data_IF_639212453485
#
_entry.id   IF_639212453485
#
_cell.length_a   1.000
_cell.length_b   1.000
_cell.length_c   1.000
_cell.angle_alpha   90.00
_cell.angle_beta   90.00
_cell.angle_gamma   90.00
#
_symmetry.space_group_name_H-M   'P 1'
#
loop_
_entity.id
_entity.type
_entity.pdbx_description
1 polymer ?
#
# COMPACT_ATOMS: atom_id res chain seq x y z
N UNK A 1 -14.24 -24.64 -11.87
CA UNK A 1 -13.47 -23.90 -11.39
C UNK A 1 -13.17 -24.54 -9.82
N UNK A 2 -14.43 -24.72 -8.98
CA UNK A 2 -13.85 -25.40 -7.33
C UNK A 2 -13.29 -26.28 -7.13
N UNK A 3 -13.32 -27.36 -7.95
CA UNK A 3 -12.22 -29.11 -7.85
C UNK A 3 -10.98 -28.46 -8.48
N UNK A 4 -10.70 -27.62 -9.09
CA UNK A 4 -9.77 -27.34 -9.35
C UNK A 4 -8.63 -26.26 -8.49
N UNK A 5 -9.58 -25.08 -8.17
CA UNK A 5 -8.96 -24.38 -7.06
C UNK A 5 -8.75 -25.18 -5.60
N UNK A 6 -9.62 -26.14 -5.64
CA UNK A 6 -9.29 -26.80 -4.06
C UNK A 6 -8.21 -27.91 -4.34
N UNK A 7 -7.63 -28.64 -5.57
CA UNK A 7 -6.89 -29.25 -6.08
C UNK A 7 -5.35 -28.58 -6.04
N UNK A 8 -5.65 -27.25 -6.41
CA UNK A 8 -4.74 -26.09 -6.35
C UNK A 8 -4.16 -25.79 -4.86
N UNK A 9 -4.95 -25.32 -4.07
CA UNK A 9 -4.60 -25.36 -2.56
C UNK A 9 -4.06 -27.05 -1.81
N UNK A 10 -4.47 -27.78 -2.10
CA UNK A 10 -4.02 -28.99 -1.61
C UNK A 10 -2.62 -29.50 -2.42
N UNK A 11 -2.30 -29.07 -3.13
CA UNK A 11 -1.12 -29.19 -3.87
C UNK A 11 -0.06 -27.98 -3.07
N UNK A 12 -0.41 -26.94 -3.05
CA UNK A 12 0.42 -25.72 -2.39
C UNK A 12 0.25 -25.82 -0.85
N UNK A 13 -0.58 -26.47 -0.52
CA UNK A 13 -0.41 -26.83 0.82
C UNK A 13 0.24 -28.71 1.61
N UNK A 14 0.39 -29.02 0.53
CA UNK A 14 1.63 -30.73 0.56
C UNK A 14 2.54 -29.73 0.29
N UNK A 15 2.98 -28.95 -0.88
CA UNK A 15 4.46 -28.43 -0.76
C UNK A 15 4.86 -27.54 0.44
N UNK A 16 3.98 -26.61 0.60
CA UNK A 16 4.63 -26.33 2.18
C UNK A 16 5.11 -27.54 3.31
N UNK A 17 3.95 -28.63 3.37
CA UNK A 17 4.87 -29.71 4.29
C UNK A 17 5.60 -30.00 4.03
N UNK A 18 5.94 -30.57 2.69
CA UNK A 18 6.92 -30.83 2.21
C UNK A 18 8.74 -30.55 2.40
N UNK A 19 8.37 -28.90 1.96
CA UNK A 19 9.66 -28.03 2.20
C UNK A 19 9.73 -27.13 3.60
N UNK A 20 8.92 -28.05 4.79
CA UNK A 20 8.48 -27.82 6.06
C UNK A 20 9.52 -26.44 6.88
N UNK A 21 10.63 -26.99 6.60
CA UNK A 21 12.45 -26.25 7.08
C UNK A 21 12.22 -24.63 6.44
N UNK A 22 11.68 -24.77 5.51
CA UNK A 22 11.80 -23.62 4.33
C UNK A 22 10.76 -23.03 4.86
N UNK A 23 9.43 -23.28 4.82
CA UNK A 23 8.22 -22.91 4.94
C UNK A 23 7.87 -22.17 6.22
N UNK A 24 8.79 -22.67 7.43
CA UNK A 24 9.02 -22.58 8.38
C UNK A 24 10.16 -21.20 8.92
N UNK A 25 11.04 -20.92 8.63
CA UNK A 25 12.32 -20.34 8.53
C UNK A 25 11.70 -19.14 7.85
N UNK A 26 10.70 -19.14 6.42
CA UNK A 26 10.05 -17.96 5.93
C UNK A 26 9.29 -17.44 6.73
N UNK A 27 8.54 -18.25 7.44
CA UNK A 27 7.29 -17.66 8.28
C UNK A 27 7.84 -16.92 9.84
N UNK A 28 9.21 -17.45 10.16
CA UNK A 28 9.58 -16.88 11.16
C UNK A 28 10.44 -15.55 10.54
N UNK A 29 11.20 -15.14 9.71
CA UNK A 29 11.96 -14.12 9.02
C UNK A 29 10.48 -12.80 8.72
N UNK A 30 9.39 -13.46 8.00
CA UNK A 30 8.12 -12.44 8.08
C UNK A 30 7.78 -12.61 9.95
N UNK A 31 7.39 -13.21 10.13
CA UNK A 31 6.97 -12.54 11.80
C UNK A 31 8.19 -11.93 12.39
N UNK A 32 9.04 -11.64 12.35
CA UNK A 32 10.38 -10.78 12.82
C UNK A 32 10.13 -9.47 12.36
N UNK A 33 10.16 -9.57 10.96
CA UNK A 33 10.00 -8.14 9.97
C UNK A 33 8.62 -7.61 10.13
N UNK A 34 7.36 -8.41 10.35
CA UNK A 34 6.17 -8.02 11.13
C UNK A 34 5.86 -7.17 12.62
N UNK A 35 6.41 -8.16 13.60
CA UNK A 35 6.56 -7.62 14.80
C UNK A 35 8.00 -6.40 15.13
N UNK A 36 9.00 -6.91 14.62
CA UNK A 36 10.12 -6.25 15.00
C UNK A 36 10.18 -4.45 14.28
N UNK A 37 9.58 -4.28 13.33
CA UNK A 37 9.86 -3.29 12.17
C UNK A 37 8.32 -2.77 12.03
N UNK A 38 7.43 -3.39 11.57
CA UNK A 38 6.16 -3.24 10.90
C UNK A 38 5.23 -2.61 12.59
N UNK A 39 5.13 -3.42 12.94
CA UNK A 39 4.73 -3.03 14.17
C UNK A 39 4.74 -1.70 15.34
N UNK A 40 6.30 -1.20 15.53
CA UNK A 40 6.20 -0.29 16.17
C UNK A 40 6.47 0.54 14.75
N UNK A 41 6.84 0.67 14.22
CA UNK A 41 6.58 2.54 12.97
C UNK A 41 5.18 2.24 12.37
N UNK A 42 4.45 1.60 12.17
CA UNK A 42 2.93 1.47 11.60
C UNK A 42 1.83 1.85 12.91
N UNK A 43 2.22 1.39 13.35
CA UNK A 43 0.52 1.07 14.47
C UNK A 43 0.57 2.55 14.93
N UNK A 44 1.68 3.37 15.65
CA UNK A 44 1.33 4.85 15.85
C UNK A 44 0.88 5.47 15.28
N UNK A 45 1.22 6.02 13.80
CA UNK A 45 0.97 6.19 12.82
C UNK A 45 -0.70 6.32 12.12
N UNK A 46 -0.80 5.39 12.31
CA UNK A 46 -2.17 4.36 11.88
C UNK A 46 -3.27 5.20 12.81
N UNK A 47 -2.95 4.95 13.97
CA UNK A 47 -3.84 5.31 15.05
C UNK A 47 -4.19 6.47 15.05
N UNK A 48 -3.62 7.55 15.47
CA UNK A 48 -3.17 9.41 15.01
C UNK A 48 -3.29 9.42 13.96
N UNK A 49 -3.78 8.93 12.73
CA UNK A 49 -4.38 9.50 11.39
C UNK A 49 -5.28 8.93 11.35
N UNK A 50 -6.56 7.98 11.72
CA UNK A 50 -7.40 7.81 12.50
C UNK A 50 -8.10 8.60 12.98
N UNK A 51 -7.56 9.01 13.82
CA UNK A 51 -7.86 9.87 15.11
C UNK A 51 -7.67 11.31 14.63
N UNK A 52 -7.27 11.73 14.18
CA UNK A 52 -7.28 12.63 13.21
C UNK A 52 -8.32 12.98 12.40
N UNK A 53 -8.89 12.43 11.64
CA UNK A 53 -9.57 12.02 10.74
C UNK A 53 -11.34 12.27 11.89
N UNK A 54 -11.08 11.16 12.64
CA UNK A 54 -12.56 11.34 13.13
C UNK A 54 -12.80 12.58 13.93
N UNK A 55 -11.59 13.05 14.41
CA UNK A 55 -11.86 14.30 15.04
C UNK A 55 -11.94 15.33 13.95
N UNK A 56 -12.02 15.45 12.57
CA UNK A 56 -12.50 15.99 11.55
C UNK A 56 -10.98 17.52 11.49
N UNK A 57 -9.77 16.76 11.72
CA UNK A 57 -8.71 17.68 11.81
C UNK A 57 -8.44 17.73 10.13
N UNK A 58 -8.75 17.11 9.63
CA UNK A 58 -8.56 17.68 8.12
C UNK A 58 -8.91 18.23 7.12
N UNK A 59 -10.30 18.50 7.73
CA UNK A 59 -11.29 19.68 7.33
C UNK A 59 -10.99 21.22 7.31
N UNK A 60 -9.54 21.84 8.27
CA UNK A 60 -9.18 22.82 8.42
C UNK A 60 -8.07 22.52 7.67
N UNK A 61 -7.63 21.43 6.87
CA UNK A 61 -6.70 21.60 6.01
C UNK A 61 -6.45 22.40 4.49
N UNK A 62 -5.90 23.45 4.11
CA UNK A 62 -6.92 23.89 2.69
C UNK A 62 -6.02 22.89 1.61
N UNK A 63 -7.40 22.45 0.75
CA UNK A 63 -6.47 22.01 -0.30
C UNK A 63 -6.09 22.51 -1.50
N UNK A 64 -5.66 24.05 -1.45
CA UNK A 64 -5.16 24.53 -2.40
C UNK A 64 -5.63 24.72 -3.79
N UNK A 65 -7.03 24.48 -3.96
CA UNK A 65 -7.34 24.21 -5.23
C UNK A 65 -7.16 22.55 -5.93
N UNK A 66 -6.32 21.92 -5.24
CA UNK A 66 -5.70 20.81 -5.91
C UNK A 66 -7.50 19.71 -5.45
N UNK A 67 -8.13 19.86 -5.22
CA UNK A 67 -9.18 19.36 -4.89
C UNK A 67 -10.38 19.24 -6.24
N UNK A 68 -10.24 20.48 -6.12
CA UNK A 68 -11.04 20.93 -7.41
C UNK A 68 -10.38 20.58 -8.85
N UNK A 69 -9.25 20.58 -8.86
CA UNK A 69 -8.78 20.37 -9.94
C UNK A 69 -8.77 19.03 -10.15
N UNK A 70 -8.49 17.63 -9.37
CA UNK A 70 -8.74 16.38 -9.28
C UNK A 70 -9.86 15.92 -8.99
N UNK A 71 -11.13 16.91 -9.25
CA UNK A 71 -12.91 16.77 -9.15
C UNK A 71 -12.86 15.92 -7.50
N UNK A 72 -12.50 16.67 -6.89
CA UNK A 72 -12.62 15.84 -5.55
C UNK A 72 -13.83 17.50 -4.36
N UNK A 73 -14.03 16.80 -3.33
CA UNK A 73 -14.71 18.09 -2.86
C UNK A 73 -13.53 17.88 -1.35
N UNK A 74 -13.92 18.51 -0.35
CA UNK A 74 -13.18 18.72 0.85
C UNK A 74 -12.82 17.55 1.56
N UNK A 75 -13.88 16.66 1.77
CA UNK A 75 -14.26 15.27 2.22
C UNK A 75 -13.36 14.05 1.81
N UNK A 76 -13.19 13.93 0.51
CA UNK A 76 -12.62 12.93 -0.81
C UNK A 76 -11.02 13.61 -0.50
N UNK A 77 -10.96 15.04 -0.40
CA UNK A 77 -9.29 15.22 -0.14
C UNK A 77 -8.60 14.87 0.84
N UNK A 78 -10.06 14.79 1.91
CA UNK A 78 -9.18 14.56 3.43
C UNK A 78 -9.26 12.70 3.42
N UNK A 79 -9.99 11.85 2.46
CA UNK A 79 -9.69 10.67 2.34
C UNK A 79 -8.43 10.18 1.79
N UNK A 80 -7.96 11.45 0.68
CA UNK A 80 -6.66 11.20 -0.38
C UNK A 80 -5.62 11.13 0.86
N UNK A 81 -5.49 12.51 1.69
CA UNK A 81 -4.51 12.77 2.70
C UNK A 81 -4.41 11.63 3.00
N UNK A 82 -5.16 10.69 3.95
CA UNK A 82 -5.10 9.81 4.76
C UNK A 82 -4.91 8.50 3.71
N UNK A 83 -4.97 8.22 3.63
CA UNK A 83 -4.35 7.10 2.52
C UNK A 83 -2.77 7.58 1.93
N UNK A 84 -2.38 8.31 1.59
CA UNK A 84 -1.04 9.14 1.89
C UNK A 84 -0.23 8.79 3.06
N UNK A 85 -0.85 9.25 4.17
CA UNK A 85 -0.14 8.59 5.36
C UNK A 85 -0.20 7.32 5.91
N UNK A 86 -1.42 6.63 5.82
CA UNK A 86 -1.53 5.51 6.10
C UNK A 86 -0.85 4.39 5.40
N UNK A 87 -0.93 4.95 4.34
CA UNK A 87 -0.02 3.75 2.85
C UNK A 87 -0.90 2.91 2.92
N UNK A 88 -0.50 1.64 2.17
CA UNK A 88 -1.23 0.29 1.37
C UNK A 88 -0.84 -0.65 3.00
N UNK A 89 -1.66 -1.33 3.06
CA UNK A 89 -3.02 -1.59 2.25
C UNK A 89 -3.93 -0.79 3.08
N UNK A 90 -3.77 -0.34 4.11
CA UNK A 90 -4.38 0.01 5.25
C UNK A 90 -5.32 1.40 4.77
N UNK A 91 -4.32 2.49 3.94
CA UNK A 91 -5.69 3.73 3.24
C UNK A 91 -6.64 3.13 2.51
N UNK A 92 -6.30 2.06 1.50
CA UNK A 92 -7.39 1.39 1.17
C UNK A 92 -8.46 0.83 1.82
N UNK A 93 -8.40 0.33 2.97
CA UNK A 93 -9.32 0.02 3.96
C UNK A 93 -9.65 1.03 4.71
N UNK A 94 -9.19 1.87 4.88
CA UNK A 94 -9.88 3.07 4.86
C UNK A 94 -11.05 3.52 4.41
N UNK A 95 -10.60 4.07 3.10
CA UNK A 95 -11.37 4.28 1.86
C UNK A 95 -12.64 3.27 1.73
N UNK A 96 -12.63 1.69 2.16
CA UNK A 96 -13.37 1.07 2.43
C UNK A 96 -14.22 1.33 3.44
N UNK A 97 -13.94 1.89 4.66
CA UNK A 97 -15.03 1.84 5.94
C UNK A 97 -15.56 3.09 5.59
N UNK A 98 -15.00 4.22 4.81
CA UNK A 98 -15.88 5.14 4.23
C UNK A 98 -17.28 5.13 3.64
N UNK A 99 -17.14 3.75 3.20
CA UNK A 99 -18.22 2.99 2.73
C UNK A 99 -19.29 2.65 3.20
N UNK A 100 -18.63 1.94 3.98
CA UNK A 100 -19.20 0.99 5.13
C UNK A 100 -20.14 2.05 6.34
N UNK A 101 -19.65 3.74 6.29
CA UNK A 101 -20.15 4.45 6.69
C UNK A 101 -21.18 5.29 5.89
N UNK A 102 -21.07 5.05 4.97
CA UNK A 102 -22.15 6.08 3.53
C UNK A 102 -21.74 7.17 3.36
N UNK A 103 -20.19 7.50 3.62
CA UNK A 103 -19.87 8.56 3.56
C UNK A 103 -19.03 8.68 2.15
N UNK A 104 -18.92 7.98 1.35
CA UNK A 104 -18.70 7.58 0.08
C UNK A 104 -19.25 6.52 -0.22
N UNK A 105 -19.81 7.10 -1.86
CA UNK A 105 -20.57 5.66 -2.57
C UNK A 105 -19.40 5.13 -3.17
N UNK A 106 -19.76 3.52 -3.30
CA UNK A 106 -18.80 2.32 -3.87
C UNK A 106 -17.92 2.85 -5.07
N UNK A 107 -18.56 3.12 -6.23
CA UNK A 107 -18.00 3.95 -7.12
C UNK A 107 -17.05 5.19 -6.85
N UNK A 108 -16.74 6.05 -6.15
CA UNK A 108 -16.25 6.90 -5.51
C UNK A 108 -14.72 5.97 -4.98
N UNK A 109 -15.28 5.63 -4.03
CA UNK A 109 -14.53 4.91 -3.62
C UNK A 109 -13.43 4.01 -4.61
N UNK A 110 -13.98 3.36 -5.27
CA UNK A 110 -12.83 2.70 -6.09
C UNK A 110 -12.21 3.15 -6.82
N UNK A 111 -12.48 4.48 -7.39
CA UNK A 111 -11.43 5.42 -8.08
C UNK A 111 -10.98 5.89 -7.24
N UNK A 112 -10.64 6.12 -5.68
CA UNK A 112 -9.79 6.47 -4.85
C UNK A 112 -8.77 5.31 -4.83
N UNK A 113 -9.71 3.68 -4.72
CA UNK A 113 -8.54 2.97 -4.20
C UNK A 113 -7.42 2.69 -5.39
N UNK A 114 -8.31 2.80 -7.02
CA UNK A 114 -7.37 2.31 -7.49
C UNK A 114 -5.96 3.49 -8.01
N UNK A 115 -5.94 4.70 -7.68
CA UNK A 115 -5.49 5.84 -7.79
C UNK A 115 -4.42 6.24 -6.35
N UNK A 116 -4.87 5.94 -5.58
CA UNK A 116 -4.40 6.28 -4.15
C UNK A 116 -3.63 5.09 -2.88
N UNK A 117 -2.89 4.77 -4.06
CA UNK A 117 -2.54 3.33 -2.94
C UNK A 117 -0.65 3.70 -3.42
N UNK A 118 -0.59 4.40 -2.04
CA UNK A 118 1.11 5.33 -1.91
C UNK A 118 1.61 4.41 -0.25
N UNK A 119 3.01 4.27 -0.63
CA UNK A 119 3.97 3.47 0.45
C UNK A 119 3.74 4.67 1.29
N UNK A 120 4.03 4.25 2.88
CA UNK A 120 4.20 4.99 3.67
C UNK A 120 5.46 5.78 3.44
N UNK A 121 5.37 7.47 4.38
CA UNK A 121 6.54 8.15 4.21
C UNK A 121 7.91 7.50 4.92
N UNK A 122 7.54 7.32 6.17
CA UNK A 122 8.74 6.01 7.21
C UNK A 122 9.67 5.28 6.07
N UNK A 123 8.43 4.51 5.67
CA UNK A 123 9.48 2.83 4.66
C UNK A 123 9.88 3.92 3.35
N UNK A 124 9.46 4.94 2.55
CA UNK A 124 9.86 5.41 1.95
C UNK A 124 11.29 6.09 1.84
N UNK A 125 11.12 7.49 3.02
CA UNK A 125 11.79 8.57 3.61
C UNK A 125 12.92 6.99 4.60
N UNK A 126 12.98 6.84 4.99
CA UNK A 126 13.36 6.13 6.03
C UNK A 126 14.94 4.85 5.82
N UNK A 127 13.39 4.10 5.05
CA UNK A 127 14.35 3.01 4.58
C UNK A 127 15.09 3.29 3.44
N UNK A 128 14.23 3.34 2.24
CA UNK A 128 14.51 3.56 0.79
C UNK A 128 15.64 5.03 1.03
N UNK A 129 15.40 6.22 1.25
CA UNK A 129 15.96 6.99 1.47
C UNK A 129 17.45 6.55 2.53
N UNK A 130 17.64 6.84 3.34
CA UNK A 130 18.36 6.67 4.57
C UNK A 130 19.48 5.51 4.55
N UNK A 131 18.52 4.57 4.37
CA UNK A 131 19.06 3.15 4.89
C UNK A 131 19.80 2.73 3.46
N UNK A 132 19.02 3.05 2.32
CA UNK A 132 19.23 2.06 1.08
C UNK A 132 20.15 3.05 0.49
N UNK A 133 19.82 3.87 0.00
CA UNK A 133 20.55 4.97 -1.04
C UNK A 133 21.25 6.02 0.10
N UNK A 134 21.36 6.17 1.22
CA UNK A 134 22.32 7.30 2.38
C UNK A 134 22.02 8.34 2.02
N UNK A 135 21.12 8.72 1.88
CA UNK A 135 20.18 10.16 1.16
C UNK A 135 19.10 10.39 1.82
N UNK A 136 18.67 11.20 2.88
CA UNK A 136 17.42 12.05 2.91
C UNK A 136 16.88 12.68 1.46
N UNK A 137 17.34 13.52 0.99
CA UNK A 137 17.10 13.89 -0.04
C UNK A 137 15.98 12.84 -1.35
N UNK A 138 17.08 11.81 -1.39
CA UNK A 138 16.42 10.55 -2.61
C UNK A 138 15.35 10.09 -1.98
N UNK A 139 15.24 9.67 -0.53
CA UNK A 139 13.79 9.45 -0.10
C UNK A 139 13.05 10.30 -0.35
N UNK A 140 13.03 11.48 0.01
CA UNK A 140 12.15 12.63 0.26
C UNK A 140 11.48 12.71 -1.39
N UNK A 141 12.62 12.61 -2.17
CA UNK A 141 12.16 12.95 -3.71
C UNK A 141 11.13 11.56 -4.04
N UNK A 142 11.50 10.25 -3.86
CA UNK A 142 11.21 8.94 -3.88
C UNK A 142 9.73 9.20 -3.60
N UNK A 143 9.64 9.97 -2.07
CA UNK A 143 8.04 9.86 -1.79
C UNK A 143 7.19 10.65 -2.39
N UNK A 144 7.81 11.90 -3.07
CA UNK A 144 7.12 12.90 -3.57
C UNK A 144 6.62 12.10 -5.19
N UNK A 145 7.61 11.65 -5.55
CA UNK A 145 7.38 11.18 -6.84
C UNK A 145 5.77 9.95 -6.78
N UNK A 146 5.84 9.34 -5.75
CA UNK A 146 4.75 8.63 -5.87
C UNK A 146 3.54 9.17 -5.27
N UNK A 147 3.78 10.26 -4.45
CA UNK A 147 2.24 11.31 -4.61
C UNK A 147 2.07 11.80 -5.95
N UNK A 148 3.24 12.46 -6.35
CA UNK A 148 2.53 12.63 -7.74
C UNK A 148 1.97 11.71 -8.73
N UNK A 149 2.59 10.72 -8.80
CA UNK A 149 2.38 9.67 -10.11
C UNK A 149 0.55 9.44 -8.99
N UNK A 150 0.01 9.41 -8.12
CA UNK A 150 -1.05 9.39 -7.76
C UNK A 150 -2.28 10.29 -8.08
N UNK A 151 -1.76 11.66 -8.05
CA UNK A 151 -2.28 12.85 -8.22
C UNK A 151 -2.72 12.84 -9.72
N UNK A 152 -1.70 12.32 -10.74
CA UNK A 152 -1.73 12.01 -11.65
C UNK A 152 -2.76 11.15 -12.13
N UNK A 153 -2.84 10.02 -11.68
CA UNK A 153 -3.80 8.89 -11.93
C UNK A 153 -5.18 9.89 -11.45
N UNK A 154 -5.47 10.70 -10.67
CA UNK A 154 -6.79 10.95 -10.09
C UNK A 154 -6.99 12.46 -11.44
N UNK A 155 -6.21 12.57 -11.50
CA UNK A 155 -6.23 13.89 -12.59
C UNK A 155 -6.77 12.95 -13.87
N UNK A 156 -6.23 12.33 -14.07
CA UNK A 156 -6.67 11.68 -15.37
C UNK A 156 -8.31 10.96 -15.59
N UNK A 157 -8.49 10.80 -14.12
CA UNK A 157 -9.89 10.07 -13.97
C UNK A 157 -10.92 11.36 -13.42
N UNK A 158 -10.25 12.50 -13.80
CA UNK A 158 -11.17 13.87 -12.90
C UNK A 158 -12.30 13.35 -13.66
N UNK A 159 -12.76 12.82 -14.58
CA UNK A 159 -14.11 12.90 -15.48
C UNK A 159 -14.88 12.40 -14.13
N UNK A 160 -15.01 11.56 -13.35
CA UNK A 160 -15.67 11.09 -12.51
C UNK A 160 -15.51 11.89 -11.38
N UNK A 161 -16.49 12.91 -10.97
CA UNK A 161 -16.31 13.51 -9.63
C UNK A 161 -17.08 12.98 -8.41
N UNK A 162 -15.82 13.17 -7.13
CA UNK A 162 -16.11 12.47 -6.32
C UNK A 162 -16.89 13.43 -5.17
N UNK A 163 -18.22 12.90 -4.67
CA UNK A 163 -18.43 13.46 -3.73
C UNK A 163 -18.96 13.04 -2.44
N UNK A 164 -18.38 13.63 -1.43
CA UNK A 164 -18.91 12.84 -0.05
C UNK A 164 -20.21 13.49 0.57
N UNK A 165 -20.79 12.55 1.05
CA UNK A 165 -21.67 12.75 1.67
C UNK A 165 -21.54 13.51 3.24
N UNK A 166 -21.91 14.30 3.47
CA UNK A 166 -22.04 15.10 5.18
C UNK A 166 -22.40 14.06 5.88
N UNK A 167 -22.39 13.22 6.83
CA UNK A 167 -23.04 12.82 7.74
C UNK A 167 -22.93 13.58 8.94
N UNK A 168 -24.30 13.80 9.02
CA UNK A 168 -24.20 14.41 10.39
C UNK A 168 -24.19 13.55 11.34
N UNK A 169 -22.86 13.74 12.05
CA UNK A 169 -22.75 13.68 13.21
C UNK A 169 -23.34 13.39 14.24
N UNK A 170 -23.68 12.80 14.78
CA UNK A 170 -24.21 12.85 16.15
C UNK A 170 -23.20 13.14 17.08
N UNK A 171 -23.05 14.21 17.85
CA UNK A 171 -21.96 14.72 18.19
C UNK A 171 -21.75 14.06 20.21
N UNK A 172 -21.92 12.81 20.10
CA UNK A 172 -22.18 11.88 20.89
C UNK A 172 -20.90 11.38 21.11
N UNK A 173 -19.92 11.37 20.47
CA UNK A 173 -18.83 10.10 20.24
C UNK A 173 -17.54 11.15 21.28
N UNK A 174 -17.61 10.37 22.59
CA UNK A 174 -16.57 10.76 23.23
C UNK A 174 -14.57 10.95 22.52
N UNK A 175 -13.93 12.07 22.33
CA UNK A 175 -12.61 11.49 22.21
C UNK A 175 -12.13 9.91 22.90
N UNK A 176 -12.28 9.49 23.46
CA UNK A 176 -11.83 8.27 24.41
C UNK A 176 -12.47 7.52 23.92
N UNK A 177 -13.41 7.38 22.70
CA UNK A 177 -14.16 6.15 22.25
C UNK A 177 -13.62 6.20 21.03
N UNK A 178 -13.41 7.19 20.14
CA UNK A 178 -12.77 7.55 18.92
C UNK A 178 -11.19 7.19 18.81
N UNK A 179 -10.73 7.28 20.10
CA UNK A 179 -8.82 6.88 20.23
C UNK A 179 -9.14 5.72 20.11
N UNK A 180 -10.44 4.69 20.95
CA UNK A 180 -10.48 3.38 21.39
C UNK A 180 -10.63 2.39 19.95
N UNK A 181 -11.14 3.04 19.36
CA UNK A 181 -11.86 3.00 17.94
C UNK A 181 -11.22 3.04 16.85
N UNK A 182 -10.22 3.71 16.87
CA UNK A 182 -8.77 4.01 16.32
C UNK A 182 -7.69 2.74 16.28
N UNK A 183 -7.22 2.76 17.60
CA UNK A 183 -6.93 1.94 18.19
C UNK A 183 -6.71 0.37 17.80
N UNK A 184 -7.68 0.03 17.63
CA UNK A 184 -8.70 -1.53 17.29
C UNK A 184 -8.73 -1.39 16.08
N UNK A 185 -9.11 -0.14 14.64
CA UNK A 185 -9.02 -0.90 13.41
C UNK A 185 -7.83 -0.68 13.04
N UNK A 186 -6.73 -0.10 14.11
CA UNK A 186 -5.28 -0.20 13.13
C UNK A 186 -4.71 -1.08 13.55
N UNK A 187 -5.27 -1.73 15.03
CA UNK A 187 -5.08 -3.07 15.32
C UNK A 187 -5.15 -4.32 14.48
N UNK A 188 -6.37 -4.17 13.85
CA UNK A 188 -6.89 -5.44 13.33
C UNK A 188 -5.97 -5.19 11.79
N UNK A 189 -6.26 -3.90 11.26
CA UNK A 189 -5.13 -3.74 9.97
C UNK A 189 -3.60 -4.37 9.85
N UNK A 190 -3.31 -3.98 10.97
CA UNK A 190 -1.64 -4.32 11.65
C UNK A 190 -1.67 -5.91 11.51
N UNK A 191 -2.60 -6.52 12.47
CA UNK A 191 -3.02 -8.42 12.63
C UNK A 191 -2.92 -8.39 11.01
N UNK A 192 -3.44 -8.04 9.98
CA UNK A 192 -3.84 -8.59 8.93
C UNK A 192 -2.87 -8.56 8.27
N UNK A 193 -1.85 -7.39 8.13
CA UNK A 193 -0.72 -7.29 7.14
C UNK A 193 0.31 -7.97 7.71
N UNK A 194 0.66 -8.54 8.96
CA UNK A 194 1.29 -10.09 9.44
C UNK A 194 0.67 -11.04 8.87
N UNK A 195 -0.50 -11.23 8.98
CA UNK A 195 -1.07 -13.11 8.85
C UNK A 195 -0.50 -12.99 7.21
N UNK A 196 -1.04 -11.54 6.67
CA UNK A 196 -0.52 -11.90 5.08
C UNK A 196 0.89 -11.82 4.77
N UNK A 197 1.62 -11.30 5.07
CA UNK A 197 3.25 -11.28 5.35
C UNK A 197 3.88 -12.40 5.36
N UNK A 198 3.20 -13.38 6.54
CA UNK A 198 3.73 -14.84 6.89
C UNK A 198 3.44 -15.91 5.70
N UNK A 199 1.98 -15.74 5.23
CA UNK A 199 1.47 -16.36 4.28
C UNK A 199 1.65 -16.25 3.10
N UNK A 200 1.78 -15.39 2.20
CA UNK A 200 2.94 -14.84 1.47
C UNK A 200 3.97 -14.98 1.24
N UNK A 201 4.78 -14.75 1.85
CA UNK A 201 6.17 -15.33 2.03
C UNK A 201 6.77 -16.90 2.31
N UNK A 202 6.00 -17.29 2.94
CA UNK A 202 6.29 -18.72 3.14
C UNK A 202 5.95 -20.04 1.63
N UNK A 203 4.80 -19.37 1.25
CA UNK A 203 4.34 -20.42 -0.60
C UNK A 203 5.28 -19.41 -1.22
N UNK A 204 5.28 -17.69 -0.98
CA UNK A 204 6.66 -17.54 -2.45
C UNK A 204 7.94 -17.82 -2.49
N UNK A 205 8.35 -18.31 -1.38
CA UNK A 205 9.97 -18.50 -0.85
C UNK A 205 9.82 -20.06 -1.39
N UNK A 206 8.95 -20.92 -0.88
CA UNK A 206 9.08 -22.53 -1.49
C UNK A 206 8.58 -22.32 -3.50
N UNK A 207 7.57 -21.76 -3.70
CA UNK A 207 7.32 -22.02 -5.12
C UNK A 207 8.57 -21.05 -6.28
N UNK A 208 9.17 -20.32 -5.23
CA UNK A 208 10.19 -19.58 -6.06
C UNK A 208 11.69 -20.14 -6.38
N UNK A 209 11.54 -21.17 -5.16
CA UNK A 209 12.90 -22.28 -5.59
C UNK A 209 13.33 -22.99 -6.03
N UNK A 210 12.08 -23.47 -7.00
CA UNK A 210 12.24 -24.15 -8.18
C UNK A 210 12.28 -23.57 -9.13
N UNK A 211 12.49 -22.00 -9.45
CA UNK A 211 12.41 -21.05 -10.79
C UNK A 211 13.85 -20.83 -11.11
N UNK A 212 13.87 -20.97 -12.28
CA UNK A 212 15.63 -20.18 -12.90
C UNK A 212 16.20 -18.98 -11.70
N UNK A 213 17.76 -18.94 -11.87
CA UNK A 213 17.84 -17.59 -10.19
C UNK A 213 17.28 -16.22 -11.28
N UNK A 214 17.35 -15.94 -12.72
CA UNK A 214 17.13 -14.36 -13.19
C UNK A 214 15.74 -14.43 -12.84
N UNK A 215 14.92 -15.29 -12.83
CA UNK A 215 13.29 -15.51 -13.09
C UNK A 215 12.73 -15.22 -11.52
N UNK A 216 13.29 -15.82 -10.90
CA UNK A 216 13.44 -16.41 -9.12
C UNK A 216 13.45 -14.59 -8.69
N UNK A 217 14.58 -14.36 -9.17
CA UNK A 217 15.10 -12.53 -8.50
C UNK A 217 13.57 -11.67 -9.04
N UNK A 218 13.59 -11.68 -10.15
CA UNK A 218 12.31 -10.48 -10.57
C UNK A 218 11.12 -11.07 -10.27
N UNK A 219 10.56 -11.96 -10.01
CA UNK A 219 9.23 -12.50 -9.31
C UNK A 219 9.04 -12.25 -7.44
N UNK A 220 10.29 -12.59 -6.98
CA UNK A 220 10.78 -12.50 -5.46
C UNK A 220 10.80 -11.07 -5.44
N UNK A 221 11.39 -9.95 -6.71
CA UNK A 221 11.24 -8.45 -6.67
C UNK A 221 9.73 -8.23 -6.46
N UNK A 222 8.91 -8.86 -7.19
CA UNK A 222 7.29 -7.76 -6.96
C UNK A 222 6.86 -8.65 -6.21
N UNK A 223 7.36 -9.80 -6.10
CA UNK A 223 6.02 -9.94 -4.92
C UNK A 223 5.76 -9.56 -3.73
N UNK A 224 7.03 -9.39 -2.54
CA UNK A 224 7.02 -8.52 -1.79
C UNK A 224 7.57 -6.74 -1.83
N UNK A 225 7.20 -6.18 -1.75
CA UNK A 225 8.22 -4.95 -2.25
C UNK A 225 9.22 -4.80 -0.97
N UNK A 226 8.85 -4.47 -0.24
CA UNK A 226 10.11 -4.25 1.21
C UNK A 226 11.23 -5.35 0.97
N UNK A 227 10.92 -6.49 0.73
CA UNK A 227 12.05 -7.68 0.58
C UNK A 227 12.36 -7.66 -1.20
N UNK A 228 11.57 -7.37 -1.94
CA UNK A 228 12.23 -6.87 -2.92
C UNK A 228 13.21 -5.51 -3.27
N UNK A 229 12.94 -4.23 -2.41
CA UNK A 229 13.70 -3.82 -2.45
C UNK A 229 14.82 -3.97 -2.07
N UNK A 230 15.03 -4.85 -0.79
CA UNK A 230 16.93 -5.53 -0.36
C UNK A 230 17.18 -6.49 -1.05
N UNK A 231 16.76 -7.10 -2.17
CA UNK A 231 16.93 -7.99 -3.33
C UNK A 231 17.73 -7.28 -4.34
N UNK A 232 16.91 -5.99 -4.72
CA UNK A 232 17.56 -5.00 -5.44
C UNK A 232 19.05 -4.35 -5.22
N UNK A 233 18.95 -3.87 -4.23
CA UNK A 233 19.89 -3.45 -3.18
C UNK A 233 21.01 -4.21 -2.98
N UNK A 234 20.94 -5.82 -3.16
CA UNK A 234 22.08 -6.24 -2.59
C UNK A 234 22.64 -7.09 -4.40
N UNK A 235 21.76 -7.22 -5.58
CA UNK A 235 22.15 -7.44 -6.91
C UNK A 235 23.37 -6.12 -7.28
N UNK A 236 24.19 -6.60 -8.26
CA UNK A 236 25.24 -6.55 -8.87
C UNK A 236 24.32 -5.02 -10.05
N UNK A 237 24.01 -4.45 -9.79
CA UNK A 237 22.74 -3.39 -10.59
C UNK A 237 23.82 -2.03 -10.50
N UNK A 238 23.48 -1.36 -11.36
CA UNK A 238 24.51 0.22 -11.15
C UNK A 238 23.01 1.28 -10.42
N UNK A 239 23.52 2.01 -9.46
CA UNK A 239 22.74 3.20 -8.84
C UNK A 239 21.64 3.74 -8.95
N UNK A 240 21.72 3.79 -10.83
CA UNK A 240 20.74 4.12 -11.65
C UNK A 240 19.47 3.07 -11.69
N UNK A 241 19.96 1.95 -11.96
CA UNK A 241 18.98 1.01 -11.81
C UNK A 241 18.86 0.41 -10.57
N UNK A 242 19.31 0.54 -9.40
CA UNK A 242 18.86 0.09 -8.08
C UNK A 242 17.13 1.36 -7.97
N UNK A 243 17.45 2.89 -8.40
CA UNK A 243 16.69 3.59 -7.91
C UNK A 243 15.48 3.92 -8.96
N UNK A 244 15.67 3.38 -10.37
CA UNK A 244 14.30 3.10 -11.28
C UNK A 244 13.37 2.39 -10.32
N UNK A 245 14.30 0.76 -10.23
CA UNK A 245 13.49 -0.23 -9.65
C UNK A 245 12.74 0.10 -8.21
N UNK A 246 13.93 0.81 -7.60
CA UNK A 246 12.91 0.85 -6.30
C UNK A 246 11.81 1.96 -6.42
N UNK A 247 11.64 2.90 -7.04
CA UNK A 247 10.74 3.93 -7.64
C UNK A 247 9.66 3.04 -8.18
N UNK A 248 9.73 1.93 -8.83
CA UNK A 248 8.81 1.32 -9.62
C UNK A 248 8.18 0.81 -8.83
N UNK A 249 9.13 -0.03 -7.67
CA UNK A 249 8.07 -1.11 -6.89
C UNK A 249 7.99 -0.23 -6.06
N UNK A 250 8.04 0.72 -5.72
CA UNK A 250 6.78 1.46 -4.52
C UNK A 250 5.30 1.74 -5.20
N UNK A 251 5.44 2.67 -6.51
CA UNK A 251 3.98 2.81 -6.99
C UNK A 251 3.77 1.32 -7.35
N UNK A 252 4.29 0.15 -7.66
CA UNK A 252 3.82 -1.19 -7.96
C UNK A 252 2.91 -1.63 -6.80
N UNK A 253 3.48 -1.47 -5.97
CA UNK A 253 3.67 -1.91 -3.87
C UNK A 253 3.65 -3.42 -3.76
N UNK A 254 4.19 -4.46 -5.14
CA UNK A 254 3.62 -5.77 -5.09
C UNK A 254 2.78 -6.55 -4.59
N UNK A 255 2.82 -7.74 -5.16
CA UNK A 255 1.49 -8.31 -5.26
C UNK A 255 1.52 -9.14 -3.84
N UNK A 256 2.14 -8.86 -2.69
CA UNK A 256 1.52 -9.37 -1.44
C UNK A 256 0.69 -8.17 -1.04
N UNK A 257 0.98 -7.01 -1.04
CA UNK A 257 0.00 -5.90 -0.36
C UNK A 257 -1.52 -6.16 -1.75
N UNK A 258 -1.60 -6.58 -3.16
CA UNK A 258 -2.53 -6.59 -4.01
C UNK A 258 -3.49 -7.93 -3.24
N UNK A 259 -2.74 -8.97 -2.76
CA UNK A 259 -3.21 -9.61 -1.75
C UNK A 259 -4.28 -8.97 -0.86
N UNK A 260 -3.25 -8.56 -0.10
CA UNK A 260 -4.50 -7.80 1.05
C UNK A 260 -5.39 -6.93 0.76
N UNK A 261 -5.07 -5.90 0.05
CA UNK A 261 -6.65 -4.90 -0.51
C UNK A 261 -6.93 -6.07 -1.46
N UNK A 262 -7.53 -7.23 -2.04
CA UNK A 262 -8.20 -8.03 -2.74
C UNK A 262 -9.06 -8.21 -1.54
N UNK A 263 -8.14 -8.81 -0.81
CA UNK A 263 -9.28 -9.39 0.64
C UNK A 263 -9.50 -8.80 1.51
N UNK A 264 -8.98 -7.74 2.15
CA UNK A 264 -9.45 -7.00 3.37
C UNK A 264 -10.34 -5.86 2.74
N UNK A 265 -10.91 -4.96 1.63
CA UNK A 265 -11.84 -4.26 1.37
C UNK A 265 -13.07 -5.08 0.52
N UNK A 266 -14.10 -5.00 1.68
CA UNK A 266 -15.29 -5.49 1.51
C UNK A 266 -16.17 -5.30 0.99
N UNK A 267 -16.64 -3.21 0.80
CA UNK A 267 -17.55 -3.16 0.44
C UNK A 267 -17.64 -2.31 -0.80
N UNK A 268 -15.82 -2.15 -1.02
CA UNK A 268 -15.86 -1.96 -2.45
C UNK A 268 -15.96 -2.76 -2.97
N UNK A 269 -16.58 -2.90 -4.38
CA UNK A 269 -16.28 -4.30 -5.31
C UNK A 269 -15.05 -4.21 -6.64
N UNK A 270 -13.61 -4.38 -6.36
CA UNK A 270 -12.43 -4.23 -7.06
C UNK A 270 -12.86 -5.23 -8.18
N UNK A 271 -12.59 -5.06 -9.46
CA UNK A 271 -11.75 -5.68 -10.66
C UNK A 271 -10.04 -5.86 -10.43
N UNK A 272 -9.76 -7.24 -10.27
CA UNK A 272 -7.83 -7.19 -10.01
C UNK A 272 -7.48 -6.74 -11.07
N UNK A 273 -8.05 -7.27 -12.69
CA UNK A 273 -7.31 -6.74 -13.79
C UNK A 273 -6.85 -5.06 -13.83
N UNK A 274 -7.79 -4.15 -13.28
CA UNK A 274 -8.29 -3.27 -13.46
C UNK A 274 -7.33 -2.56 -11.88
N UNK A 275 -7.23 -2.71 -11.27
CA UNK A 275 -6.54 -2.30 -9.76
C UNK A 275 -4.75 -2.72 -10.27
N UNK A 276 -4.44 -4.31 -11.45
CA UNK A 276 -3.16 -3.93 -11.52
C UNK A 276 -2.69 -3.16 -12.84
N UNK A 277 -3.34 -2.90 -13.49
CA UNK A 277 -3.17 -1.82 -14.77
C UNK A 277 -3.11 -0.21 -13.56
N UNK A 278 -3.70 -0.09 -12.62
CA UNK A 278 -3.50 1.38 -12.28
C UNK A 278 -2.32 1.19 -11.70
N UNK A 279 -1.95 -0.01 -10.60
CA UNK A 279 -0.75 -0.71 -9.94
C UNK A 279 0.58 -0.41 -10.73
N UNK A 280 0.46 -0.88 -11.87
CA UNK A 280 1.76 -0.65 -13.31
C UNK A 280 1.61 0.55 -13.91
N UNK A 281 0.66 1.08 -13.99
CA UNK A 281 0.30 2.48 -14.47
C UNK A 281 0.99 3.50 -12.93
N UNK A 282 0.95 3.59 -12.32
CA UNK A 282 1.21 4.40 -11.32
C UNK A 282 2.85 4.07 -10.97
N UNK A 283 3.17 2.55 -11.17
CA UNK A 283 5.03 2.52 -10.81
C UNK A 283 5.59 3.03 -12.24
N UNK A 284 5.07 3.07 -13.45
CA UNK A 284 5.24 3.57 -14.49
C UNK A 284 5.48 5.11 -14.78
N UNK A 285 4.78 5.94 -14.41
CA UNK A 285 3.98 6.92 -14.09
C UNK A 285 5.66 7.83 -13.29
N UNK A 286 5.73 7.00 -11.77
CA UNK A 286 6.79 7.70 -10.78
C UNK A 286 7.88 7.21 -11.25
N UNK A 287 8.57 6.08 -12.51
CA UNK A 287 9.96 6.62 -13.05
C UNK A 287 9.71 7.36 -13.87
N UNK A 288 8.69 7.74 -15.07
CA UNK A 288 8.87 9.18 -15.69
C UNK A 288 9.28 10.09 -14.90
N UNK A 289 8.13 10.24 -13.68
CA UNK A 289 8.73 11.68 -13.66
C UNK A 289 10.21 11.40 -12.62
N UNK A 290 10.64 10.46 -12.20
CA UNK A 290 11.88 10.63 -11.50
C UNK A 290 13.21 10.78 -13.06
N UNK A 291 12.77 10.05 -13.87
CA UNK A 291 13.94 10.12 -15.15
C UNK A 291 13.93 11.65 -15.43
N UNK A 292 12.87 12.47 -15.16
CA UNK A 292 12.99 13.57 -16.09
C UNK A 292 13.57 14.37 -14.34
N UNK A 293 13.31 14.13 -13.42
CA UNK A 293 14.12 15.39 -12.11
C UNK A 293 15.44 14.54 -12.13
N UNK A 294 16.31 13.58 -12.69
CA UNK A 294 17.48 13.17 -12.80
C UNK A 294 18.40 13.86 -13.48
N UNK A 295 17.35 14.60 -14.78
CA UNK A 295 17.79 15.29 -15.77
C UNK A 295 18.95 16.76 -14.72
N UNK A 296 18.17 17.01 -13.41
CA UNK A 296 18.39 18.41 -12.94
C UNK A 296 18.83 18.02 -11.87
N UNK A 297 19.63 16.91 -11.70
CA UNK A 297 20.68 16.20 -10.34
C UNK A 297 22.17 16.33 -10.77
#
# INVERSE_FOLDING_TARGET
MKKFTSLLLFAVFLLTLCFGTLTLQSAQNALSIWFEKLVPSMLISMVLVRLLYKEQAFDHLPSFGLAALLGLDHGAWGLVLCSMFLGFPTGSVFVDEAVADGVLQEQDARRLIYCCCFPTPGFVILSCGIVFFQSLMIGVMLFVLQLLSGLLLLLFTRRHRIHTRIQTVSSSSSFMHNLSSAITESGISLYMIGGYLMLFMSITTVLFSFLPPSFSFIVSSLAEFSSGIVLIHGAELIPLQKLLLTCFLLGFAGFCVHMQIMSMVEHVRLRYSVFLLFRIAQGLLSVALLIVCVQFL
#
